data_IF_402956984218
#
_entry.id   IF_402956984218
#
_cell.length_a   1.000
_cell.length_b   1.000
_cell.length_c   1.000
_cell.angle_alpha   90.00
_cell.angle_beta   90.00
_cell.angle_gamma   90.00
#
_symmetry.space_group_name_H-M   'P 1'
#
loop_
_entity.id
_entity.type
_entity.pdbx_description
1 polymer ?
#
# COMPACT_ATOMS: atom_id res chain seq x y z
N UNK A 1 -18.90 -4.92 5.99
CA UNK A 1 -17.56 -4.17 6.35
C UNK A 1 -16.67 -4.88 5.88
N UNK A 2 -15.36 -3.96 5.59
CA UNK A 2 -14.19 -4.31 4.63
C UNK A 2 -13.31 -4.13 5.97
N UNK A 3 -12.30 -5.91 5.90
CA UNK A 3 -11.74 -5.81 7.07
C UNK A 3 -10.33 -5.38 6.23
N UNK A 4 -9.99 -5.30 4.94
CA UNK A 4 -8.46 -4.42 4.92
C UNK A 4 -8.20 -3.27 5.71
N UNK A 5 -9.61 -2.10 6.13
CA UNK A 5 -8.73 -0.89 6.61
C UNK A 5 -8.06 -1.36 8.52
N UNK A 6 -8.57 -2.54 8.46
CA UNK A 6 -8.24 -2.67 10.15
C UNK A 6 -6.64 -2.78 10.17
N UNK A 7 -5.86 -3.68 9.52
CA UNK A 7 -4.32 -3.84 9.49
C UNK A 7 -3.91 -2.34 9.12
N UNK A 8 -3.84 -1.81 8.02
CA UNK A 8 -3.09 -1.15 7.23
C UNK A 8 -3.43 0.17 8.47
N UNK A 9 -4.47 0.73 8.79
CA UNK A 9 -4.63 1.66 9.31
C UNK A 9 -4.21 1.77 10.80
N UNK A 10 -4.36 0.60 11.42
CA UNK A 10 -2.91 0.46 12.51
C UNK A 10 -1.41 0.27 12.70
N UNK A 11 -1.34 0.41 11.25
CA UNK A 11 0.69 1.25 11.24
C UNK A 11 0.49 2.43 11.39
N UNK A 12 -0.38 3.31 12.59
CA UNK A 12 -0.38 4.62 12.60
C UNK A 12 0.64 4.85 13.47
N UNK A 13 1.67 4.10 14.07
CA UNK A 13 2.83 4.34 14.60
C UNK A 13 3.93 5.15 13.44
N UNK A 14 3.70 4.79 12.29
CA UNK A 14 4.64 5.77 11.30
C UNK A 14 4.00 7.43 10.97
N UNK A 15 2.84 7.12 11.03
CA UNK A 15 1.80 8.58 11.47
C UNK A 15 2.22 9.05 9.64
N UNK A 16 1.68 8.24 8.45
CA UNK A 16 2.37 8.78 7.56
C UNK A 16 1.04 8.49 6.81
N UNK A 17 1.17 9.00 5.16
CA UNK A 17 -0.03 8.91 4.23
C UNK A 17 -0.17 7.32 3.76
N UNK A 18 -1.15 7.31 3.89
CA UNK A 18 -1.33 5.58 3.66
C UNK A 18 -2.11 5.53 2.47
N UNK A 19 -1.82 4.03 1.47
CA UNK A 19 -2.72 3.56 0.43
C UNK A 19 -4.00 3.32 1.28
N UNK A 20 -5.90 3.87 0.36
CA UNK A 20 -6.81 3.17 0.54
C UNK A 20 -7.37 2.29 -0.02
N UNK A 21 -6.61 1.04 0.55
CA UNK A 21 -7.20 0.01 -0.25
C UNK A 21 -8.52 -0.45 -0.38
N UNK A 22 -9.51 0.11 0.85
CA UNK A 22 -10.97 -0.20 0.54
C UNK A 22 -11.47 0.66 -0.10
N UNK A 23 -10.98 2.14 -1.03
CA UNK A 23 -11.62 2.53 -2.26
C UNK A 23 -10.72 1.75 -3.62
N UNK A 24 -9.74 1.73 -3.63
CA UNK A 24 -9.54 0.47 -4.46
C UNK A 24 -10.23 -0.78 -4.71
N UNK A 25 -11.06 -1.42 -3.47
CA UNK A 25 -11.96 -2.23 -3.66
C UNK A 25 -12.82 -1.78 -4.17
N UNK A 26 -13.37 -1.18 -3.93
CA UNK A 26 -15.07 -0.67 -4.38
C UNK A 26 -14.20 -0.26 -5.89
N UNK A 27 -13.31 0.14 -6.27
CA UNK A 27 -13.15 0.44 -7.87
C UNK A 27 -12.36 -0.92 -8.35
N UNK A 28 -12.76 -1.78 -8.40
CA UNK A 28 -12.26 -3.45 -9.36
C UNK A 28 -10.94 -3.67 -8.77
N UNK A 29 -10.34 -3.68 -8.03
CA UNK A 29 -9.17 -3.93 -7.31
C UNK A 29 -9.51 -5.34 -6.71
N UNK A 30 -8.97 -6.30 -6.81
CA UNK A 30 -9.50 -7.39 -5.68
C UNK A 30 -8.09 -7.24 -4.88
N UNK A 31 -8.31 -7.47 -3.39
CA UNK A 31 -7.64 -6.37 -2.46
C UNK A 31 -7.76 -7.92 -1.33
N UNK A 32 -6.59 -8.16 -0.39
CA UNK A 32 -6.57 -9.11 0.19
C UNK A 32 -5.06 -9.02 1.28
N UNK A 33 -5.79 -9.22 2.34
CA UNK A 33 -4.72 -9.43 3.49
C UNK A 33 -3.50 -10.73 3.71
N UNK A 34 -2.74 -10.19 4.13
CA UNK A 34 -2.01 -11.69 4.76
C UNK A 34 -0.94 -11.46 5.72
N UNK A 35 -1.33 -11.96 6.80
CA UNK A 35 -0.66 -12.03 8.34
C UNK A 35 0.16 -13.08 8.68
N UNK A 36 0.60 -13.76 7.76
CA UNK A 36 1.72 -14.72 8.38
C UNK A 36 3.00 -14.18 9.19
N UNK A 37 3.74 -13.45 8.53
CA UNK A 37 4.83 -12.81 8.89
C UNK A 37 5.00 -11.45 9.40
N UNK A 38 3.71 -11.33 9.34
CA UNK A 38 3.65 -9.34 9.60
C UNK A 38 2.28 -8.73 9.30
N UNK A 39 2.46 -8.23 8.96
CA UNK A 39 0.60 -7.77 8.24
C UNK A 39 1.24 -6.85 6.39
N UNK A 40 0.34 -7.30 5.69
CA UNK A 40 0.74 -7.62 4.20
C UNK A 40 -0.74 -7.31 3.81
N UNK A 41 -1.14 -6.16 2.54
CA UNK A 41 -2.21 -6.05 2.14
C UNK A 41 -1.77 -5.69 0.44
N UNK A 42 -2.38 -6.13 -0.57
CA UNK A 42 -1.77 -6.59 -1.47
C UNK A 42 -3.39 -6.08 -2.21
N UNK A 43 -3.45 -5.50 -3.54
CA UNK A 43 -4.17 -5.37 -4.23
C UNK A 43 -3.69 -5.52 -5.80
N UNK A 44 -4.41 -5.73 -6.17
CA UNK A 44 -4.64 -6.62 -8.01
C UNK A 44 -5.59 -5.89 -8.96
N UNK A 45 -5.34 -5.74 -10.37
CA UNK A 45 -6.20 -4.82 -10.91
C UNK A 45 -5.49 -5.73 -12.94
N UNK A 46 -5.91 -6.17 -13.36
CA UNK A 46 -5.37 -6.58 -14.64
C UNK A 46 -3.77 -7.18 -14.29
N UNK A 47 -2.87 -6.38 -15.00
CA UNK A 47 -1.29 -6.54 -14.93
C UNK A 47 -0.47 -5.67 -13.66
N UNK A 48 -1.60 -5.52 -13.04
CA UNK A 48 -0.83 -4.61 -11.77
C UNK A 48 -0.77 -4.81 -10.29
N UNK A 49 -0.14 -4.84 -9.96
CA UNK A 49 -0.30 -5.43 -8.26
C UNK A 49 0.32 -4.21 -7.52
N UNK A 50 -0.53 -3.79 -6.46
CA UNK A 50 0.45 -2.55 -5.37
C UNK A 50 0.54 -3.77 -3.96
N UNK A 51 1.70 -3.60 -3.38
CA UNK A 51 1.84 -4.24 -2.19
C UNK A 51 2.34 -3.50 -1.20
N UNK A 52 1.59 -3.33 0.26
CA UNK A 52 2.45 -2.88 1.18
C UNK A 52 2.47 -3.99 2.03
N UNK A 53 3.46 -4.18 2.72
CA UNK A 53 4.27 -4.76 3.50
C UNK A 53 4.77 -3.82 4.98
N UNK A 54 4.38 -4.72 6.44
CA UNK A 54 4.61 -3.97 7.20
C UNK A 54 4.94 -4.78 8.28
N UNK A 55 6.41 -4.92 8.91
CA UNK A 55 7.11 -5.88 9.83
C UNK A 55 6.80 -5.47 11.33
N UNK A 56 5.98 -6.36 11.75
CA UNK A 56 5.41 -5.65 13.21
C UNK A 56 6.89 -5.80 14.20
N UNK A 57 8.15 -6.42 13.75
CA UNK A 57 9.30 -6.53 14.80
C UNK A 57 10.16 -5.67 14.70
N UNK A 58 10.06 -5.22 13.08
CA UNK A 58 11.09 -3.92 12.89
C UNK A 58 10.64 -2.54 12.44
N UNK A 59 9.29 -2.47 12.49
CA UNK A 59 8.85 -1.18 12.57
C UNK A 59 9.39 -0.67 11.09
N UNK A 60 9.48 -1.93 10.33
CA UNK A 60 9.67 -1.50 8.79
C UNK A 60 8.79 -1.88 7.81
N UNK A 61 8.42 -0.81 6.96
CA UNK A 61 7.05 -0.74 5.89
C UNK A 61 8.23 -0.61 4.49
N UNK A 62 6.89 -1.53 3.34
CA UNK A 62 7.41 -1.17 2.27
C UNK A 62 6.57 -1.41 0.93
N UNK A 63 6.35 -0.33 0.16
CA UNK A 63 5.92 0.18 -0.61
C UNK A 63 6.20 -1.05 -2.55
N UNK A 64 5.48 -1.82 -2.94
CA UNK A 64 5.94 -1.99 -3.91
C UNK A 64 4.44 -2.00 -5.25
N UNK A 65 5.52 -2.22 -6.37
CA UNK A 65 4.59 -2.08 -7.39
C UNK A 65 5.22 -3.20 -8.36
N UNK A 66 4.24 -4.27 -8.95
CA UNK A 66 4.37 -4.95 -9.57
C UNK A 66 3.47 -4.70 -10.99
N UNK A 67 4.19 -5.17 -12.46
CA UNK A 67 3.46 -5.25 -13.84
C UNK A 67 3.73 -5.96 -14.55
N UNK A 68 3.06 -7.26 -14.88
CA UNK A 68 3.81 -8.14 -15.18
C UNK A 68 4.30 -9.00 -14.51
N UNK A 69 4.17 -9.05 -13.29
CA UNK A 69 4.83 -9.80 -12.15
C UNK A 69 6.68 -9.58 -11.88
N UNK A 70 6.30 -8.23 -12.70
CA UNK A 70 7.92 -7.46 -12.19
C UNK A 70 8.31 -6.14 -11.64
N UNK A 71 8.65 -6.15 -10.61
CA UNK A 71 8.98 -5.32 -9.88
C UNK A 71 9.38 -3.78 -10.54
N UNK A 72 7.95 -3.01 -10.59
CA UNK A 72 8.71 -1.69 -11.22
C UNK A 72 8.46 -0.32 -10.53
N UNK A 73 8.31 -0.82 -9.06
CA UNK A 73 8.77 -0.20 -7.87
C UNK A 73 8.52 -0.62 -6.38
N UNK A 74 9.82 -0.41 -6.02
CA UNK A 74 10.15 -1.06 -4.54
C UNK A 74 10.95 0.31 -3.66
N UNK A 75 10.12 0.40 -2.57
CA UNK A 75 10.92 1.31 -1.63
C UNK A 75 10.57 0.88 -0.01
N UNK A 76 11.28 0.74 0.74
CA UNK A 76 11.98 0.49 2.27
C UNK A 76 11.57 1.69 2.76
N UNK A 77 10.79 1.81 3.79
CA UNK A 77 10.30 3.25 4.68
C UNK A 77 10.74 2.62 6.28
N UNK A 78 11.04 3.32 7.37
CA UNK A 78 11.26 3.19 8.30
C UNK A 78 10.85 4.32 9.21
N UNK A 79 11.17 4.45 10.88
CA UNK A 79 10.49 5.60 11.86
C UNK A 79 11.74 7.05 11.16
N UNK A 80 12.50 6.48 10.38
CA UNK A 80 13.35 8.23 10.33
C UNK A 80 12.90 8.40 8.66
N UNK A 81 13.46 7.09 7.68
CA UNK A 81 12.55 7.43 6.16
C UNK A 81 10.60 7.19 6.46
N UNK A 82 9.84 7.83 6.24
CA UNK A 82 9.02 7.69 6.49
C UNK A 82 8.27 7.96 4.83
N UNK A 83 7.23 7.51 4.46
CA UNK A 83 6.63 7.95 2.99
C UNK A 83 5.91 8.80 3.31
N UNK A 84 5.88 9.72 2.36
CA UNK A 84 5.39 10.90 2.20
C UNK A 84 4.25 10.92 1.57
N UNK A 85 3.42 11.77 0.64
CA UNK A 85 2.25 12.18 -0.44
C UNK A 85 2.73 11.80 -1.35
N UNK A 86 4.44 11.91 -2.12
CA UNK A 86 5.32 12.05 -3.32
C UNK A 86 5.33 10.47 -3.41
N UNK A 87 5.65 9.99 -2.12
CA UNK A 87 5.96 8.59 -2.63
C UNK A 87 4.61 7.64 -2.57
N UNK A 88 3.53 8.08 -2.25
CA UNK A 88 2.37 7.31 -2.42
C UNK A 88 1.82 7.62 -3.78
N UNK A 89 1.85 9.15 -4.47
CA UNK A 89 1.59 9.21 -5.92
C UNK A 89 2.58 8.08 -6.88
N UNK A 90 3.72 8.06 -6.15
CA UNK A 90 4.71 7.33 -7.28
C UNK A 90 4.04 6.09 -7.72
N UNK A 91 3.77 5.22 -6.83
CA UNK A 91 3.36 3.79 -6.04
C UNK A 91 1.48 3.91 -6.93
N UNK A 92 1.05 5.08 -6.66
CA UNK A 92 -0.16 4.89 -7.30
C UNK A 92 -0.25 5.17 -9.59
N UNK A 93 0.48 5.66 -9.32
CA UNK A 93 0.83 6.31 -10.80
C UNK A 93 1.76 4.90 -11.46
N UNK A 94 2.49 4.39 -10.84
CA UNK A 94 3.27 3.53 -11.53
C UNK A 94 2.34 2.27 -11.61
N UNK A 95 0.98 1.92 -10.56
CA UNK A 95 0.29 0.87 -10.85
C UNK A 95 -1.24 1.67 -12.25
N UNK A 96 -0.44 2.45 -12.66
CA UNK A 96 -1.72 2.98 -14.26
C UNK A 96 -3.01 4.05 -13.29
N UNK A 97 -2.39 4.21 -11.46
CA UNK A 97 -4.00 5.28 -11.40
C UNK A 97 -3.84 6.60 -11.33
N UNK A 98 -4.44 7.26 -12.44
CA UNK A 98 -4.28 8.33 -12.74
C UNK A 98 -4.76 9.53 -11.84
N UNK A 99 -6.05 9.19 -11.33
CA UNK A 99 -6.73 9.85 -10.48
C UNK A 99 -6.47 9.39 -8.87
N UNK A 100 -4.60 9.16 -8.66
CA UNK A 100 -4.39 9.07 -7.56
C UNK A 100 -4.78 9.49 -5.85
N UNK A 101 -5.15 10.97 -6.23
CA UNK A 101 -5.27 11.81 -5.59
C UNK A 101 -6.45 10.73 -4.17
N UNK A 102 -7.05 10.38 -4.71
CA UNK A 102 -8.27 10.23 -4.09
C UNK A 102 -8.36 8.67 -3.45
N UNK A 103 -7.53 8.30 -3.83
CA UNK A 103 -6.81 6.77 -3.68
C UNK A 103 -5.58 6.77 -2.31
N UNK A 104 -5.54 7.58 -1.55
CA UNK A 104 -4.95 7.48 -0.54
C UNK A 104 -5.47 8.29 0.60
N UNK A 105 -5.06 8.11 2.01
CA UNK A 105 -5.54 8.63 3.40
C UNK A 105 -4.29 9.82 3.77
N UNK A 106 -4.28 11.04 4.43
CA UNK A 106 -3.40 11.21 4.59
C UNK A 106 -3.68 11.80 6.05
N UNK A 107 -2.86 10.35 6.48
CA UNK A 107 -2.96 10.36 8.55
C UNK A 107 -4.46 10.44 9.04
#
# INVERSE_FOLDING_TARGET
MNNYNKYWKNWNVLQTPKIDFDLLAENDWEVYDNNLNGISTTAKKGVFEIRADYSMTGGVYKLSVKKDNNIIYEQLFNFILKPSVKEIQKVLEAAGIENWRKYYTDC
#
